data_IF_035787957376
#
_entry.id   IF_035787957376
#
_cell.length_a   1.000
_cell.length_b   1.000
_cell.length_c   1.000
_cell.angle_alpha   90.00
_cell.angle_beta   90.00
_cell.angle_gamma   90.00
#
_symmetry.space_group_name_H-M   'P 1'
#
loop_
_entity.id
_entity.type
_entity.pdbx_description
1 polymer ?
#
# COMPACT_ATOMS: atom_id res chain seq x y z
N UNK A 1 13.86 -20.85 46.95
CA UNK A 1 14.84 -20.14 46.06
C UNK A 1 13.83 -20.11 44.46
N UNK A 2 12.59 -20.30 44.77
CA UNK A 2 11.85 -20.70 43.53
C UNK A 2 11.04 -19.20 42.94
N UNK A 3 10.97 -18.50 43.89
CA UNK A 3 9.98 -17.33 43.68
C UNK A 3 10.64 -16.39 43.06
N UNK A 4 12.02 -16.02 42.84
CA UNK A 4 12.61 -15.29 41.89
C UNK A 4 12.68 -15.30 40.21
N UNK A 5 12.64 -16.78 40.39
CA UNK A 5 13.15 -17.40 38.71
C UNK A 5 11.34 -17.36 37.88
N UNK A 6 10.42 -17.31 38.58
CA UNK A 6 9.01 -17.18 38.29
C UNK A 6 8.73 -15.88 38.16
N UNK A 7 9.31 -14.89 38.63
CA UNK A 7 9.59 -12.84 38.82
C UNK A 7 9.90 -12.93 37.15
N UNK A 8 11.24 -13.09 37.10
CA UNK A 8 11.79 -13.33 36.15
C UNK A 8 11.31 -14.03 34.44
N UNK A 9 10.69 -14.43 34.78
CA UNK A 9 10.02 -15.42 33.67
C UNK A 9 8.84 -14.55 33.27
N UNK A 10 7.77 -14.75 34.16
CA UNK A 10 6.64 -13.16 33.75
C UNK A 10 6.83 -11.90 33.25
N UNK A 11 8.35 -11.58 33.92
CA UNK A 11 8.78 -10.57 33.39
C UNK A 11 9.17 -10.38 31.89
N UNK A 12 9.91 -11.41 31.38
CA UNK A 12 10.47 -11.39 30.03
C UNK A 12 8.97 -12.14 28.85
N UNK A 13 8.24 -12.59 29.86
CA UNK A 13 6.86 -12.62 28.64
C UNK A 13 6.01 -11.71 28.83
N UNK A 14 5.91 -10.72 29.45
CA UNK A 14 5.15 -9.19 29.65
C UNK A 14 6.25 -8.50 28.63
N UNK A 15 7.85 -8.55 28.47
CA UNK A 15 8.19 -7.87 27.57
C UNK A 15 8.23 -8.19 26.11
N UNK A 16 8.23 -9.67 26.33
CA UNK A 16 7.93 -9.78 24.87
C UNK A 16 6.59 -9.60 24.29
N UNK A 17 5.17 -9.58 24.83
CA UNK A 17 4.13 -9.40 24.40
C UNK A 17 3.95 -7.80 24.12
N UNK A 18 4.58 -6.88 24.61
CA UNK A 18 4.78 -5.88 24.44
C UNK A 18 5.30 -5.42 23.56
N UNK A 19 6.76 -6.39 22.88
CA UNK A 19 7.22 -6.16 21.75
C UNK A 19 6.29 -6.68 20.36
N UNK A 20 5.76 -8.10 20.41
CA UNK A 20 4.69 -8.21 19.25
C UNK A 20 3.82 -7.48 19.46
N UNK A 21 2.75 -6.39 20.39
CA UNK A 21 2.21 -5.09 20.14
C UNK A 21 3.08 -4.21 19.25
N UNK A 22 3.98 -4.07 18.84
CA UNK A 22 4.60 -2.79 18.05
C UNK A 22 4.45 -3.60 16.46
N UNK A 23 3.54 -4.42 15.85
CA UNK A 23 3.51 -4.44 14.57
C UNK A 23 3.08 -3.13 13.73
N UNK A 24 4.04 -1.92 13.25
CA UNK A 24 3.78 -1.66 12.21
C UNK A 24 3.36 -2.00 11.15
N UNK A 25 1.81 -1.93 10.55
CA UNK A 25 1.52 -2.39 9.20
C UNK A 25 1.67 -1.63 8.67
N UNK A 26 3.05 -1.80 7.50
CA UNK A 26 3.32 -0.40 6.30
C UNK A 26 2.17 -0.70 5.20
N UNK A 27 1.62 0.30 4.91
CA UNK A 27 0.65 0.62 4.01
C UNK A 27 1.88 0.18 2.76
N UNK A 28 1.34 -0.64 1.64
CA UNK A 28 2.03 -0.85 0.25
C UNK A 28 1.99 0.29 -0.52
N UNK A 29 3.17 1.12 -0.95
CA UNK A 29 3.83 1.60 -1.74
C UNK A 29 3.86 1.10 -3.32
N UNK A 30 3.05 0.98 -4.44
CA UNK A 30 3.56 0.62 -5.87
C UNK A 30 3.15 1.61 -6.91
N UNK A 31 4.36 1.65 -7.47
CA UNK A 31 4.39 2.60 -8.68
C UNK A 31 4.08 2.02 -9.71
N UNK A 32 2.84 2.53 -10.50
CA UNK A 32 2.50 2.16 -12.07
C UNK A 32 2.59 3.10 -12.78
N UNK A 33 3.35 2.08 -13.66
CA UNK A 33 4.08 2.71 -15.14
C UNK A 33 2.81 3.03 -16.28
N UNK A 34 2.85 3.75 -16.74
CA UNK A 34 1.69 3.68 -17.92
C UNK A 34 2.27 3.54 -19.19
N UNK A 35 2.29 2.99 -19.98
CA UNK A 35 2.69 3.09 -21.35
C UNK A 35 1.93 4.37 -22.15
N UNK A 36 3.31 5.02 -22.58
CA UNK A 36 3.65 6.02 -23.95
C UNK A 36 3.88 7.42 -22.64
N UNK A 37 4.08 8.71 -23.55
CA UNK A 37 4.51 9.50 -23.46
C UNK A 37 3.55 10.68 -22.98
N UNK A 38 3.04 10.62 -21.64
CA UNK A 38 1.93 11.11 -20.66
C UNK A 38 2.71 12.92 -20.14
N UNK A 39 3.53 13.02 -20.84
CA UNK A 39 3.95 14.50 -20.93
C UNK A 39 3.73 15.68 -21.77
N UNK A 40 2.45 15.95 -22.26
CA UNK A 40 2.21 16.99 -23.06
C UNK A 40 1.76 18.20 -22.33
N UNK A 41 2.11 19.19 -22.60
CA UNK A 41 1.76 20.31 -22.12
C UNK A 41 0.25 20.71 -22.78
N UNK A 42 -0.45 21.76 -21.66
CA UNK A 42 -1.86 21.67 -21.21
C UNK A 42 -2.84 20.76 -21.53
N UNK A 43 -2.15 19.58 -20.73
CA UNK A 43 -2.89 18.31 -20.58
C UNK A 43 -2.68 17.63 -19.09
N UNK A 44 -4.24 17.11 -18.32
CA UNK A 44 -4.54 16.99 -17.16
C UNK A 44 -5.28 15.37 -17.31
N UNK A 45 -4.83 14.57 -16.31
CA UNK A 45 -4.52 13.21 -16.07
C UNK A 45 -5.81 13.23 -15.21
N UNK A 46 -7.08 12.37 -15.26
CA UNK A 46 -7.45 12.07 -13.97
C UNK A 46 -7.37 10.72 -13.71
N UNK A 47 -7.29 10.42 -12.52
CA UNK A 47 -6.98 9.33 -11.81
C UNK A 47 -8.45 8.51 -10.79
N UNK A 48 -8.61 7.95 -11.19
CA UNK A 48 -9.80 7.15 -10.95
C UNK A 48 -9.46 5.78 -10.38
N UNK A 49 -10.02 4.88 -9.63
CA UNK A 49 -10.02 3.70 -8.92
C UNK A 49 -10.71 3.27 -7.90
N UNK A 50 -11.04 2.01 -8.02
CA UNK A 50 -12.17 1.20 -7.08
C UNK A 50 -11.39 -0.13 -6.68
N UNK A 51 -11.57 -0.55 -5.43
CA UNK A 51 -12.24 0.08 -4.12
C UNK A 51 -11.89 1.58 -3.52
N UNK A 52 -12.47 3.17 -3.23
CA UNK A 52 -11.93 3.90 -3.17
C UNK A 52 -10.82 3.99 -1.54
N UNK A 53 -9.72 3.41 -1.54
CA UNK A 53 -9.09 3.53 -1.08
C UNK A 53 -7.62 3.48 -1.17
N UNK A 54 -7.00 4.85 -0.58
CA UNK A 54 -5.59 5.06 -1.48
C UNK A 54 -5.17 6.20 -1.29
N UNK A 55 -3.72 6.80 -1.59
CA UNK A 55 -2.97 8.03 -1.75
C UNK A 55 -2.70 7.90 -3.08
N UNK A 56 -3.01 8.72 -4.08
CA UNK A 56 -3.72 10.28 -4.16
C UNK A 56 -5.18 9.47 -4.49
N UNK A 57 -5.92 10.62 -3.52
CA UNK A 57 -7.11 9.85 -3.68
C UNK A 57 -8.03 9.80 -5.10
N UNK A 58 -9.33 9.28 -5.12
CA UNK A 58 -10.12 8.92 -6.09
C UNK A 58 -10.76 10.40 -6.78
N UNK A 59 -10.72 10.03 -8.03
CA UNK A 59 -10.74 11.28 -8.85
C UNK A 59 -9.68 12.24 -9.00
N UNK A 60 -8.62 12.19 -8.38
CA UNK A 60 -7.55 13.19 -8.35
C UNK A 60 -7.21 13.16 -9.85
N UNK A 61 -6.56 14.89 -10.24
CA UNK A 61 -6.38 15.56 -11.15
C UNK A 61 -4.59 15.97 -10.74
N UNK A 62 -4.17 15.23 -12.13
CA UNK A 62 -2.50 15.25 -12.03
C UNK A 62 -2.50 15.74 -13.42
N UNK A 63 -1.25 16.72 -13.29
CA UNK A 63 -1.05 17.76 -14.35
C UNK A 63 -0.17 16.76 -15.53
N UNK A 64 -0.55 16.54 -16.68
CA UNK A 64 0.42 15.88 -16.70
C UNK A 64 2.48 15.99 -17.27
N UNK A 65 2.62 17.25 -17.17
CA UNK A 65 4.15 17.57 -16.62
C UNK A 65 4.61 16.54 -15.33
N UNK A 66 3.58 16.22 -14.25
CA UNK A 66 4.44 16.13 -13.04
C UNK A 66 3.80 14.15 -13.00
N UNK A 67 3.60 13.82 -13.69
CA UNK A 67 3.08 12.64 -14.15
C UNK A 67 4.52 11.98 -14.45
N UNK A 68 5.62 12.00 -15.34
CA UNK A 68 6.59 11.92 -16.21
C UNK A 68 6.69 10.31 -16.90
N UNK A 69 5.69 9.56 -16.65
CA UNK A 69 5.07 8.13 -16.85
C UNK A 69 5.11 7.52 -15.75
N UNK A 70 5.06 7.91 -14.88
CA UNK A 70 4.95 7.10 -13.38
C UNK A 70 3.62 7.45 -12.12
N UNK A 71 2.80 6.72 -11.54
CA UNK A 71 1.68 7.29 -10.68
C UNK A 71 2.29 6.87 -9.68
N UNK A 72 2.59 7.39 -8.08
CA UNK A 72 2.99 6.66 -7.18
C UNK A 72 1.80 6.87 -6.24
N UNK A 73 1.10 5.21 -6.17
CA UNK A 73 0.10 5.04 -5.11
C UNK A 73 0.95 4.38 -3.78
N UNK A 74 -0.14 4.52 -2.65
CA UNK A 74 0.64 4.56 -1.29
C UNK A 74 -1.57 3.89 -0.52
N UNK A 75 -0.95 3.56 0.48
CA UNK A 75 -1.89 3.45 1.68
C UNK A 75 -3.20 2.73 0.58
N UNK A 76 -2.77 1.76 -0.26
CA UNK A 76 -3.67 0.23 -0.49
C UNK A 76 -3.77 -0.51 0.37
N UNK A 77 -5.08 -0.86 1.03
CA UNK A 77 -5.51 -2.03 1.67
C UNK A 77 -4.51 -3.20 1.35
N UNK A 78 -4.36 -4.22 1.61
CA UNK A 78 -3.68 -5.18 1.43
C UNK A 78 -4.31 -6.69 1.46
N UNK A 79 -4.09 -7.56 0.23
CA UNK A 79 -5.00 -8.60 -0.31
C UNK A 79 -6.04 -7.96 -1.52
N UNK A 80 -6.45 -6.65 -1.51
CA UNK A 80 -7.66 -5.50 -2.37
C UNK A 80 -7.08 -6.05 -3.91
N UNK A 81 -7.86 -6.55 -4.72
CA UNK A 81 -7.81 -5.95 -6.11
C UNK A 81 -8.71 -4.39 -5.83
N UNK A 82 -7.38 -3.74 -6.70
CA UNK A 82 -8.04 -2.44 -7.14
C UNK A 82 -7.83 -2.05 -9.04
N UNK A 83 -8.82 -1.41 -9.27
CA UNK A 83 -9.33 -1.85 -11.03
C UNK A 83 -8.87 -0.29 -10.53
N UNK A 84 -8.20 0.18 -11.36
CA UNK A 84 -7.29 1.82 -11.90
C UNK A 84 -8.41 2.57 -13.64
N UNK A 85 -8.43 3.33 -13.54
CA UNK A 85 -8.79 4.11 -14.57
C UNK A 85 -8.18 5.15 -14.87
N UNK A 86 -7.43 5.64 -15.86
CA UNK A 86 -6.51 6.84 -16.27
C UNK A 86 -7.32 7.55 -17.19
N UNK A 87 -8.20 8.54 -16.62
CA UNK A 87 -8.79 9.64 -18.11
C UNK A 87 -8.22 10.85 -18.41
N UNK A 88 -7.91 10.99 -19.58
CA UNK A 88 -7.41 12.05 -20.11
C UNK A 88 -8.06 13.31 -20.35
N UNK A 89 -8.00 14.16 -19.84
CA UNK A 89 -8.82 15.29 -19.86
C UNK A 89 -7.93 16.70 -20.55
N UNK A 90 -8.32 17.10 -22.06
CA UNK A 90 -8.28 18.47 -21.97
C UNK A 90 -9.24 19.38 -22.25
N UNK A 91 -8.81 20.41 -22.71
CA UNK A 91 -10.24 21.75 -22.53
C UNK A 91 -11.70 21.52 -23.59
N UNK A 92 -11.77 20.49 -24.51
CA UNK A 92 -12.96 19.41 -25.25
C UNK A 92 -12.63 18.29 -24.96
N UNK A 93 -12.03 17.34 -24.49
CA UNK A 93 -11.87 15.85 -24.41
C UNK A 93 -11.93 15.69 -22.74
N UNK A 94 -13.00 14.80 -22.57
CA UNK A 94 -12.43 13.57 -21.04
C UNK A 94 -12.95 12.03 -21.97
N UNK A 95 -11.66 11.32 -22.38
CA UNK A 95 -11.43 9.96 -22.53
C UNK A 95 -10.55 9.26 -21.42
N UNK A 96 -11.39 8.03 -21.49
CA UNK A 96 -10.47 6.89 -21.07
C UNK A 96 -9.19 6.57 -21.57
N UNK A 97 -8.58 6.74 -21.27
CA UNK A 97 -6.95 6.50 -22.27
C UNK A 97 -6.38 4.99 -21.43
N UNK A 98 -6.26 4.81 -19.94
CA UNK A 98 -5.88 3.65 -19.96
C UNK A 98 -6.64 2.90 -18.25
N UNK A 99 -6.33 1.61 -18.64
CA UNK A 99 -7.20 0.59 -17.68
C UNK A 99 -6.19 -0.14 -17.49
N UNK A 100 -6.06 -0.35 -15.66
CA UNK A 100 -5.23 -1.57 -15.03
C UNK A 100 -5.91 -2.14 -13.86
N UNK A 101 -5.56 -3.78 -13.55
CA UNK A 101 -6.23 -4.57 -12.31
C UNK A 101 -4.57 -4.54 -12.00
N UNK A 102 -4.82 -4.73 -10.84
CA UNK A 102 -3.78 -4.85 -9.57
C UNK A 102 -4.23 -5.07 -8.34
N UNK A 103 -3.27 -6.93 -7.59
CA UNK A 103 -4.12 -7.16 -6.36
C UNK A 103 -2.49 -6.50 -5.32
N UNK A 104 -2.59 -5.99 -4.49
CA UNK A 104 -2.22 -5.82 -3.72
C UNK A 104 -1.77 -6.67 -2.70
N UNK A 105 0.11 -7.47 -2.75
CA UNK A 105 -0.02 -8.37 -2.07
C UNK A 105 -0.12 -8.54 -0.52
N UNK A 106 -0.82 -9.30 0.25
CA UNK A 106 -0.67 -9.68 1.48
C UNK A 106 0.86 -9.30 2.23
N UNK A 107 1.32 -8.63 2.83
CA UNK A 107 2.57 -8.94 3.18
C UNK A 107 2.59 -10.15 5.35
N UNK A 108 3.23 -11.02 4.56
CA UNK A 108 3.51 -11.71 5.87
C UNK A 108 4.89 -11.05 6.74
N UNK A 109 4.21 -11.00 7.85
CA UNK A 109 5.88 -10.59 9.05
C UNK A 109 6.51 -12.22 9.48
N UNK A 110 7.95 -12.32 9.10
CA UNK A 110 8.56 -13.15 9.65
C UNK A 110 9.04 -13.24 11.34
N UNK A 111 8.59 -13.45 12.09
CA UNK A 111 8.61 -13.47 13.66
C UNK A 111 9.63 -14.98 13.81
N UNK A 112 11.02 -14.56 14.32
CA UNK A 112 11.75 -15.39 14.40
C UNK A 112 11.93 -15.42 15.88
N UNK A 113 10.92 -16.72 16.67
CA UNK A 113 11.74 -16.88 17.90
C UNK A 113 12.44 -18.27 18.02
N UNK A 114 13.01 -18.33 18.91
CA UNK A 114 13.74 -19.84 19.51
C UNK A 114 14.12 -20.97 18.55
N UNK A 115 14.03 -20.40 16.69
CA UNK A 115 14.24 -21.46 15.75
C UNK A 115 12.85 -21.77 15.33
N UNK A 116 12.12 -21.36 15.43
CA UNK A 116 10.73 -21.52 15.06
C UNK A 116 9.97 -19.91 14.12
N UNK A 117 9.64 -20.16 12.89
CA UNK A 117 9.15 -19.39 12.07
C UNK A 117 7.61 -19.09 12.37
N UNK A 118 7.17 -17.94 13.03
CA UNK A 118 5.60 -18.15 12.95
C UNK A 118 5.23 -17.11 11.84
N UNK A 119 3.98 -17.52 10.67
CA UNK A 119 3.63 -16.85 9.80
C UNK A 119 2.23 -15.87 10.57
N UNK A 120 2.69 -14.51 10.52
CA UNK A 120 1.46 -14.11 11.14
C UNK A 120 0.86 -13.25 9.44
N UNK A 121 -0.55 -14.21 9.20
CA UNK A 121 -0.95 -13.31 8.06
C UNK A 121 -1.38 -12.49 8.31
N UNK A 122 -1.74 -10.67 8.43
CA UNK A 122 -1.72 -9.72 8.86
C UNK A 122 -3.26 -9.35 7.48
N UNK A 123 -4.27 -9.75 7.89
CA UNK A 123 -5.28 -8.92 7.24
C UNK A 123 -5.37 -7.91 7.57
N UNK A 124 -5.15 -6.67 6.71
CA UNK A 124 -5.36 -5.40 7.51
C UNK A 124 -6.83 -4.86 6.51
#
# INVERSE_FOLDING_TARGET
>A
MSTGLQFFSLLVCLYVVLQVGKISVWATEFVIHIPGNLGQEGVVYRLDYYPPYGYPAPNTTIASKDIQDVIKFSQALPGTKYDFYLYYSNATHNILTWTANFTTGTFYIFIILDCTCIYVGIDT
#
